data_IF_815474182084
#
_entry.id   IF_815474182084
#
_cell.length_a   1.000
_cell.length_b   1.000
_cell.length_c   1.000
_cell.angle_alpha   90.00
_cell.angle_beta   90.00
_cell.angle_gamma   90.00
#
_symmetry.space_group_name_H-M   'P 1'
#
loop_
_entity.id
_entity.type
_entity.pdbx_description
1 polymer ?
#
# COMPACT_ATOMS: atom_id res chain seq x y z
N UNK A 1 0.99 22.10 13.39
CA UNK A 1 -0.44 21.64 13.87
C UNK A 1 -0.65 20.23 14.07
N UNK A 2 -0.66 19.59 15.77
CA UNK A 2 -0.79 17.77 16.22
C UNK A 2 -1.96 17.68 15.76
N UNK A 3 -2.37 17.55 14.75
CA UNK A 3 -3.72 17.38 14.48
C UNK A 3 -3.89 15.39 14.68
N UNK A 4 -4.63 15.25 15.88
CA UNK A 4 -4.89 13.63 16.26
C UNK A 4 -5.70 13.50 15.55
N UNK A 5 -6.23 12.04 14.95
CA UNK A 5 -7.73 11.77 14.73
C UNK A 5 -8.28 10.23 15.78
N UNK A 6 -9.31 9.76 15.75
CA UNK A 6 -9.14 8.74 16.52
C UNK A 6 -9.60 7.39 15.48
N UNK A 7 -8.98 6.14 15.93
CA UNK A 7 -9.20 5.22 15.05
C UNK A 7 -10.33 4.51 14.57
N UNK A 8 -11.27 4.82 15.30
CA UNK A 8 -12.82 4.52 15.35
C UNK A 8 -12.83 5.86 14.49
N UNK A 9 -13.53 5.88 13.95
CA UNK A 9 -14.77 6.26 12.89
C UNK A 9 -15.75 6.04 12.23
N UNK A 10 -17.10 6.50 11.67
CA UNK A 10 -18.03 6.12 11.37
C UNK A 10 -17.44 6.16 9.62
N UNK A 11 -17.84 5.40 8.69
CA UNK A 11 -17.37 5.31 7.30
C UNK A 11 -18.45 6.17 6.73
N UNK A 12 -17.73 7.08 5.58
CA UNK A 12 -17.71 8.21 4.84
C UNK A 12 -19.37 7.96 4.42
N UNK A 13 -20.31 9.23 4.27
CA UNK A 13 -21.81 8.82 4.15
C UNK A 13 -21.81 8.84 2.24
N UNK A 14 -23.28 8.15 1.96
CA UNK A 14 -23.50 7.87 0.45
C UNK A 14 -23.04 8.94 -0.34
N UNK A 15 -23.69 10.01 0.08
CA UNK A 15 -23.38 11.45 -0.88
C UNK A 15 -21.94 11.34 -1.42
N UNK A 16 -20.94 11.33 -0.61
CA UNK A 16 -19.80 11.36 -0.59
C UNK A 16 -18.58 10.10 -1.21
N UNK A 17 -19.19 9.17 -1.31
CA UNK A 17 -18.90 7.92 -2.65
C UNK A 17 -18.73 8.74 -3.88
N UNK A 18 -17.66 7.99 -4.56
CA UNK A 18 -17.34 8.34 -6.32
C UNK A 18 -17.91 7.80 -6.94
N UNK A 19 -19.00 7.58 -7.25
CA UNK A 19 -19.62 6.70 -8.49
C UNK A 19 -18.95 6.47 -9.73
N UNK A 20 -17.95 6.70 -10.19
CA UNK A 20 -17.13 6.65 -11.58
C UNK A 20 -16.48 5.65 -10.73
N UNK A 21 -15.95 4.39 -12.06
CA UNK A 21 -15.04 3.86 -11.73
C UNK A 21 -13.62 4.45 -12.76
N UNK A 22 -12.83 3.99 -11.79
CA UNK A 22 -11.64 4.43 -12.21
C UNK A 22 -10.49 3.62 -12.10
N UNK A 23 -9.74 3.27 -12.77
CA UNK A 23 -8.70 2.34 -12.89
C UNK A 23 -7.54 2.92 -12.02
N UNK A 24 -6.69 1.72 -11.22
CA UNK A 24 -5.23 1.96 -10.52
C UNK A 24 -4.15 1.53 -11.69
N UNK A 25 -3.62 2.16 -12.30
CA UNK A 25 -2.02 1.23 -12.90
C UNK A 25 -1.37 0.82 -11.89
N UNK A 26 -0.85 -0.52 -11.83
CA UNK A 26 -0.08 -0.85 -11.02
C UNK A 26 1.51 -1.31 -11.49
N UNK A 27 1.59 -0.88 -12.79
CA UNK A 27 2.67 -1.25 -13.51
C UNK A 27 3.04 -2.54 -13.43
N UNK A 28 1.74 -4.03 -12.68
CA UNK A 28 2.73 -4.97 -12.93
C UNK A 28 1.62 -5.71 -14.14
N UNK A 29 2.16 -6.12 -15.30
CA UNK A 29 1.11 -6.34 -16.82
C UNK A 29 0.37 -7.63 -16.34
N UNK A 30 0.57 -8.45 -15.36
CA UNK A 30 -0.84 -9.78 -14.92
C UNK A 30 -1.77 -8.94 -14.60
N UNK A 31 -1.58 -7.82 -13.61
CA UNK A 31 -2.51 -7.27 -12.58
C UNK A 31 -3.22 -6.43 -13.43
N UNK A 32 -2.56 -5.27 -14.49
CA UNK A 32 -3.21 -4.60 -15.43
C UNK A 32 -3.80 -4.84 -16.27
N UNK A 33 -3.30 -5.61 -17.26
CA UNK A 33 -4.22 -6.57 -17.80
C UNK A 33 -5.35 -7.93 -17.45
N UNK A 34 -5.41 -8.22 -16.13
CA UNK A 34 -6.34 -9.33 -16.28
C UNK A 34 -7.20 -9.44 -14.88
N UNK A 35 -6.65 -8.63 -14.48
CA UNK A 35 -7.39 -8.35 -12.92
C UNK A 35 -7.14 -6.78 -12.28
N UNK A 36 -7.13 -5.80 -12.91
CA UNK A 36 -7.23 -4.35 -13.19
C UNK A 36 -7.59 -3.94 -11.76
N UNK A 37 -6.70 -2.83 -11.06
CA UNK A 37 -7.14 -2.54 -9.55
C UNK A 37 -8.58 -1.14 -9.88
N UNK A 38 -8.96 -1.39 -8.86
CA UNK A 38 -9.84 0.20 -8.95
C UNK A 38 -9.51 1.07 -8.07
N UNK A 39 -9.41 2.15 -8.42
CA UNK A 39 -9.16 3.36 -6.95
C UNK A 39 -10.00 3.67 -6.18
N UNK A 40 -9.68 3.50 -4.48
CA UNK A 40 -10.82 3.64 -3.58
C UNK A 40 -11.19 2.43 -3.54
N UNK A 41 -10.59 1.12 -4.32
CA UNK A 41 -11.50 -0.33 -4.23
C UNK A 41 -10.35 -0.93 -2.90
N UNK A 42 -11.05 -2.56 -2.95
CA UNK A 42 -10.45 -3.24 -1.35
C UNK A 42 -9.90 -4.28 -2.36
N UNK A 43 -8.97 -4.63 -2.77
CA UNK A 43 -8.29 -5.51 -3.18
C UNK A 43 -7.80 -6.79 -1.91
N UNK A 44 -7.93 -8.41 -2.89
CA UNK A 44 -7.63 -9.20 -1.63
C UNK A 44 -6.03 -10.01 -2.57
N UNK A 45 -5.51 -10.04 -1.60
CA UNK A 45 -4.18 -10.98 -2.14
C UNK A 45 -4.04 -12.18 -1.92
N UNK A 46 -4.86 -13.09 -2.27
CA UNK A 46 -5.15 -14.36 -1.62
C UNK A 46 -3.39 -15.94 -2.36
N UNK A 47 -3.46 -16.21 -1.17
CA UNK A 47 -1.95 -16.99 -1.38
C UNK A 47 -1.58 -17.63 -0.36
N UNK A 48 -0.51 -18.60 -0.56
CA UNK A 48 0.26 -19.77 0.75
C UNK A 48 1.45 -19.01 0.89
N UNK A 49 2.45 -19.86 1.76
CA UNK A 49 3.63 -19.18 2.25
C UNK A 49 4.81 -19.42 0.63
N UNK A 50 5.63 -18.60 0.55
CA UNK A 50 6.46 -18.47 -0.77
C UNK A 50 6.03 -18.15 -1.82
N UNK A 51 4.52 -17.83 -2.00
CA UNK A 51 4.18 -17.47 -3.71
C UNK A 51 4.34 -15.80 -3.43
N UNK A 52 5.07 -14.98 -2.79
CA UNK A 52 5.64 -13.61 -3.29
C UNK A 52 4.50 -12.58 -3.55
N UNK A 53 3.52 -13.41 -1.55
CA UNK A 53 3.04 -11.90 -1.42
C UNK A 53 3.50 -10.47 -0.58
N UNK A 54 4.33 -10.51 -0.33
CA UNK A 54 4.98 -9.61 0.66
C UNK A 54 5.40 -9.03 -1.04
N UNK A 55 6.76 -9.63 -1.54
CA UNK A 55 7.34 -8.99 -2.75
C UNK A 55 5.90 -8.24 -3.48
N UNK A 56 5.10 -8.98 -3.75
CA UNK A 56 3.80 -8.05 -4.84
C UNK A 56 3.34 -6.91 -4.00
N UNK A 57 3.32 -7.12 -2.47
CA UNK A 57 2.66 -5.49 -1.72
C UNK A 57 4.02 -4.54 -2.01
N UNK A 58 5.10 -4.89 -1.79
CA UNK A 58 6.80 -4.00 -2.23
C UNK A 58 6.54 -2.94 -3.22
N UNK A 59 6.18 -4.10 -4.15
CA UNK A 59 6.36 -3.72 -6.05
C UNK A 59 5.19 -2.65 -6.13
N UNK A 60 4.13 -2.71 -5.44
CA UNK A 60 2.85 -1.77 -5.90
C UNK A 60 2.85 -0.40 -5.00
N UNK A 61 4.03 -0.55 -3.76
CA UNK A 61 4.53 0.34 -3.12
C UNK A 61 5.14 1.43 -3.22
N UNK A 62 6.46 0.65 -4.63
CA UNK A 62 7.27 1.16 -5.15
C UNK A 62 7.08 1.80 -6.52
N UNK A 63 6.00 1.31 -7.13
CA UNK A 63 5.26 1.44 -8.04
C UNK A 63 4.47 2.90 -8.11
N UNK A 64 3.65 3.05 -6.48
CA UNK A 64 3.05 4.09 -6.46
C UNK A 64 3.81 4.67 -6.02
N UNK A 65 4.97 5.06 -5.26
CA UNK A 65 6.28 6.09 -4.73
C UNK A 65 6.64 6.85 -5.84
N UNK A 66 7.15 5.97 -7.06
CA UNK A 66 7.68 6.35 -8.13
C UNK A 66 6.87 7.04 -8.99
N UNK A 67 5.73 6.98 -9.24
CA UNK A 67 4.82 6.79 -10.85
C UNK A 67 3.69 7.92 -9.85
N UNK A 68 3.09 8.14 -9.07
CA UNK A 68 1.71 8.96 -8.60
C UNK A 68 1.71 9.56 -7.64
N UNK A 69 3.25 9.97 -7.13
CA UNK A 69 3.34 11.43 -5.99
C UNK A 69 2.57 10.41 -4.66
N UNK A 70 2.16 9.50 -3.94
CA UNK A 70 1.16 8.93 -3.70
C UNK A 70 1.85 8.29 -2.02
N UNK A 71 1.37 8.59 -0.84
CA UNK A 71 1.73 7.76 0.06
C UNK A 71 1.09 6.69 0.32
N UNK A 72 2.04 5.67 0.36
CA UNK A 72 1.67 3.81 1.33
C UNK A 72 1.71 3.69 2.14
N UNK A 73 0.63 3.60 3.16
CA UNK A 73 0.69 2.89 4.55
C UNK A 73 0.20 1.16 4.43
N UNK A 74 1.37 0.68 5.42
CA UNK A 74 1.44 -0.62 6.01
C UNK A 74 0.82 -1.04 7.17
N UNK A 75 0.09 -1.42 7.40
CA UNK A 75 -0.23 -1.84 8.82
C UNK A 75 -0.45 -3.94 8.90
N UNK A 76 0.66 -4.25 9.65
CA UNK A 76 0.89 -5.88 9.45
C UNK A 76 -0.04 -6.25 11.27
N UNK A 77 -1.02 -7.13 10.63
CA UNK A 77 -1.56 -7.46 11.80
C UNK A 77 -1.36 -9.26 11.67
N UNK A 78 -0.85 -9.35 12.91
CA UNK A 78 -0.84 -11.14 13.18
C UNK A 78 0.08 -11.41 12.52
N UNK A 79 1.21 -10.72 11.78
CA UNK A 79 2.67 -11.07 10.78
C UNK A 79 3.70 -11.30 11.99
N UNK A 80 4.49 -12.39 12.09
CA UNK A 80 5.43 -12.44 12.63
C UNK A 80 6.85 -11.69 12.31
N UNK A 81 6.99 -11.00 13.66
CA UNK A 81 8.32 -10.08 13.99
C UNK A 81 9.18 -10.03 12.70
N UNK A 82 9.69 -11.28 12.14
CA UNK A 82 10.85 -12.04 11.64
C UNK A 82 10.54 -11.30 10.41
N UNK A 83 8.88 -11.24 9.66
CA UNK A 83 8.58 -11.01 8.24
C UNK A 83 8.67 -9.50 8.37
N UNK A 84 7.89 -8.83 9.29
CA UNK A 84 7.86 -7.42 9.52
C UNK A 84 9.39 -6.74 9.09
N UNK A 85 10.49 -7.27 10.06
CA UNK A 85 11.91 -6.94 10.02
C UNK A 85 12.41 -7.10 8.86
N UNK A 86 11.70 -8.08 8.22
CA UNK A 86 12.45 -8.64 6.88
C UNK A 86 11.89 -7.45 5.62
N UNK A 87 10.28 -7.18 5.96
CA UNK A 87 10.02 -6.01 4.96
C UNK A 87 10.28 -4.73 5.37
N UNK A 88 10.76 -4.22 6.43
CA UNK A 88 11.38 -2.95 6.84
C UNK A 88 12.74 -2.86 6.23
N UNK A 89 13.58 -4.17 6.05
CA UNK A 89 15.18 -3.88 5.80
C UNK A 89 14.98 -4.12 3.99
N UNK A 90 13.73 -4.29 3.91
CA UNK A 90 13.67 -4.59 2.38
C UNK A 90 13.20 -3.33 1.82
N UNK A 91 12.36 -2.37 1.98
CA UNK A 91 11.84 -1.17 2.15
C UNK A 91 12.96 -0.28 1.86
N UNK A 92 13.83 -0.02 2.88
CA UNK A 92 15.18 0.39 3.55
C UNK A 92 16.21 0.22 2.15
N UNK A 93 16.41 -0.78 1.52
CA UNK A 93 17.29 -0.97 0.85
C UNK A 93 16.70 -0.41 -0.54
N UNK A 94 15.41 -1.23 -0.90
CA UNK A 94 14.69 -0.66 -1.99
C UNK A 94 14.37 1.03 -1.94
N UNK A 95 14.93 2.26 -1.45
CA UNK A 95 14.74 3.21 -1.18
C UNK A 95 13.41 3.90 -0.94
N UNK A 96 12.90 3.41 -0.65
CA UNK A 96 11.13 3.42 -0.72
C UNK A 96 10.49 3.83 0.34
N UNK A 97 11.44 3.72 1.89
CA UNK A 97 11.69 4.21 2.95
C UNK A 97 12.92 5.25 2.97
N UNK A 98 12.93 6.82 2.60
CA UNK A 98 14.17 7.46 2.93
C UNK A 98 14.07 7.88 4.34
N UNK A 99 14.89 7.86 5.45
CA UNK A 99 15.13 7.42 6.41
C UNK A 99 15.48 9.48 6.68
N UNK A 100 16.14 9.89 6.09
CA UNK A 100 16.38 11.30 5.63
C UNK A 100 15.33 12.05 5.08
N UNK A 101 14.49 11.82 4.95
CA UNK A 101 12.95 12.35 3.91
C UNK A 101 11.53 11.60 4.34
N UNK A 102 11.37 11.68 5.43
CA UNK A 102 9.91 10.78 6.16
C UNK A 102 8.54 11.30 5.01
N UNK A 103 8.68 12.69 4.80
CA UNK A 103 7.81 13.52 4.03
C UNK A 103 7.26 12.72 2.77
N UNK A 104 7.81 11.93 2.10
CA UNK A 104 7.85 11.52 0.65
C UNK A 104 7.40 10.15 0.89
N UNK A 105 7.84 10.02 2.07
CA UNK A 105 7.74 8.47 1.49
C UNK A 105 6.72 7.22 2.27
N UNK A 106 7.10 6.15 2.62
CA UNK A 106 5.98 5.10 3.36
C UNK A 106 6.07 5.51 4.63
N UNK A 107 4.67 5.50 5.24
CA UNK A 107 4.26 5.69 6.63
C UNK A 107 4.32 4.11 7.00
N UNK A 108 4.95 3.79 7.96
CA UNK A 108 4.74 2.41 8.74
C UNK A 108 3.59 2.55 10.02
N UNK A 109 2.68 1.98 10.19
CA UNK A 109 1.73 2.00 11.16
C UNK A 109 1.58 0.69 12.51
#
# INVERSE_FOLDING_TARGET
MNTTLPIHRPAPAFTQLETKPSIFETGIKVVDLLAPYRRGGKIGLFGGAGVGKTVLIMELINNIAKAHGGVSVFGGVGERTREGNDLYMEMKESKVINEENLTECVKLL
#
